data_IF_159973691324
#
_entry.id   IF_159973691324
#
_cell.length_a   1.000
_cell.length_b   1.000
_cell.length_c   1.000
_cell.angle_alpha   90.00
_cell.angle_beta   90.00
_cell.angle_gamma   90.00
#
_symmetry.space_group_name_H-M   'P 1'
#
loop_
_entity.id
_entity.type
_entity.pdbx_description
1 polymer ?
#
# COMPACT_ATOMS: atom_id res chain seq x y z
N UNK A 1 -0.19 -7.70 -6.48
CA UNK A 1 -1.41 -6.96 -6.26
C UNK A 1 -2.46 -8.26 -7.13
N UNK A 2 -3.49 -8.80 -6.88
CA UNK A 2 -4.13 -9.30 -7.58
C UNK A 2 -5.15 -9.05 -8.54
N UNK A 3 -5.04 -9.35 -9.57
CA UNK A 3 -5.67 -8.58 -10.82
C UNK A 3 -7.08 -8.50 -10.50
N UNK A 4 -8.04 -9.59 -10.05
CA UNK A 4 -9.34 -9.04 -9.82
C UNK A 4 -9.54 -7.93 -8.76
N UNK A 5 -8.67 -7.41 -7.60
CA UNK A 5 -8.98 -6.53 -6.86
C UNK A 5 -8.22 -5.20 -7.90
N UNK A 6 -7.60 -5.75 -8.55
CA UNK A 6 -6.98 -4.07 -9.21
C UNK A 6 -8.01 -3.90 -10.43
N UNK A 7 -8.86 -4.35 -10.99
CA UNK A 7 -10.25 -4.54 -11.96
C UNK A 7 -11.28 -4.05 -11.13
N UNK A 8 -11.59 -4.41 -9.72
CA UNK A 8 -12.42 -3.78 -8.72
C UNK A 8 -12.01 -2.57 -8.44
N UNK A 9 -10.86 -1.98 -8.20
CA UNK A 9 -10.44 -0.50 -8.07
C UNK A 9 -10.42 0.21 -9.02
N UNK A 10 -10.60 0.02 -10.51
CA UNK A 10 -10.24 0.99 -11.83
C UNK A 10 -11.77 0.80 -12.24
N UNK A 11 -12.64 -0.06 -12.07
CA UNK A 11 -13.96 0.06 -12.23
C UNK A 11 -14.72 0.77 -11.05
N UNK A 12 -14.49 0.62 -10.04
CA UNK A 12 -14.75 2.22 -9.15
C UNK A 12 -14.45 3.15 -8.88
N UNK A 13 -13.45 3.29 -9.72
CA UNK A 13 -12.82 4.67 -10.29
C UNK A 13 -11.61 5.28 -9.23
N UNK A 14 -11.62 4.54 -8.47
CA UNK A 14 -10.41 5.12 -6.83
C UNK A 14 -8.93 4.63 -7.57
N UNK A 15 -9.10 4.07 -8.83
CA UNK A 15 -7.16 4.31 -9.72
C UNK A 15 -7.66 4.75 -11.05
N UNK A 16 -6.88 4.96 -11.88
CA UNK A 16 -6.55 5.60 -13.46
C UNK A 16 -6.05 4.36 -13.92
N UNK A 17 -6.13 3.87 -14.78
CA UNK A 17 -5.79 3.38 -15.85
C UNK A 17 -4.27 3.30 -16.14
N UNK A 18 -3.67 4.24 -15.45
CA UNK A 18 -2.15 4.07 -15.15
C UNK A 18 -1.65 3.30 -14.18
N UNK A 19 -2.00 3.91 -12.98
CA UNK A 19 -2.09 2.88 -11.98
C UNK A 19 -2.65 1.69 -11.66
N UNK A 20 -3.64 0.87 -12.65
CA UNK A 20 -3.96 -0.30 -12.49
C UNK A 20 -2.66 -1.22 -13.49
N UNK A 21 -2.44 -0.17 -14.54
CA UNK A 21 -1.14 -1.36 -15.27
C UNK A 21 0.18 -1.13 -14.46
N UNK A 22 0.33 0.03 -13.54
CA UNK A 22 1.62 0.15 -12.57
C UNK A 22 1.40 -1.05 -11.52
N UNK A 23 0.39 -1.04 -10.81
CA UNK A 23 0.36 -2.49 -10.06
C UNK A 23 0.16 -3.44 -10.41
N UNK A 24 0.01 -3.93 -12.31
CA UNK A 24 0.19 -5.65 -12.33
C UNK A 24 1.68 -5.04 -13.37
N UNK A 25 2.08 -4.40 -13.20
CA UNK A 25 3.61 -4.30 -13.89
C UNK A 25 4.78 -4.70 -12.50
N UNK A 26 4.70 -3.87 -11.48
CA UNK A 26 5.28 -3.18 -10.32
C UNK A 26 4.73 -3.86 -8.96
N UNK A 27 3.71 -3.96 -9.48
CA UNK A 27 2.77 -4.38 -7.90
C UNK A 27 2.83 -3.46 -6.98
N UNK A 28 1.63 -3.57 -6.02
CA UNK A 28 1.62 -2.11 -5.41
C UNK A 28 2.41 -2.26 -4.03
N UNK A 29 2.85 -1.19 -4.09
CA UNK A 29 4.10 -0.38 -2.75
C UNK A 29 4.07 -1.46 -0.90
N UNK A 30 2.21 -1.00 -0.91
CA UNK A 30 1.52 -1.92 -0.08
C UNK A 30 1.72 -3.54 0.29
N UNK A 31 1.62 -4.14 -0.99
CA UNK A 31 1.84 -5.63 -1.39
C UNK A 31 3.89 -5.95 -1.12
N UNK A 32 4.85 -5.07 -1.31
CA UNK A 32 5.97 -5.55 -0.66
C UNK A 32 5.50 -5.13 0.54
N UNK A 33 4.81 -4.13 1.36
CA UNK A 33 4.91 -4.18 2.81
C UNK A 33 4.04 -4.75 3.45
N UNK A 34 3.51 -5.83 3.07
CA UNK A 34 2.45 -7.08 3.60
C UNK A 34 3.52 -8.24 3.97
N UNK A 35 4.56 -8.25 3.11
CA UNK A 35 5.02 -9.51 3.71
C UNK A 35 6.08 -9.18 5.27
N UNK A 36 5.82 -8.15 5.55
CA UNK A 36 6.50 -7.67 6.77
C UNK A 36 5.13 -7.95 8.31
N UNK A 37 3.91 -8.16 7.98
CA UNK A 37 3.00 -7.78 8.81
C UNK A 37 2.31 -9.65 8.89
N UNK A 38 2.54 -10.89 7.94
CA UNK A 38 1.72 -11.81 8.03
C UNK A 38 2.16 -13.10 8.51
N UNK A 39 3.64 -12.81 9.63
CA UNK A 39 4.15 -14.06 10.28
C UNK A 39 4.39 -13.94 12.03
N UNK A 40 3.58 -12.90 12.57
CA UNK A 40 3.14 -13.05 13.81
C UNK A 40 3.63 -11.33 14.64
N UNK A 41 3.54 -10.21 13.55
CA UNK A 41 4.25 -9.21 14.14
C UNK A 41 5.33 -8.45 13.23
N UNK A 42 6.05 -7.86 13.01
CA UNK A 42 7.03 -7.67 12.69
C UNK A 42 8.34 -8.25 13.61
N UNK A 43 8.83 -9.58 13.08
CA UNK A 43 9.59 -10.51 13.72
C UNK A 43 10.34 -9.26 14.61
N UNK A 44 11.07 -9.18 15.69
CA UNK A 44 11.83 -7.88 16.20
C UNK A 44 10.95 -6.22 16.38
N UNK A 45 10.07 -6.44 15.85
CA UNK A 45 9.42 -4.95 16.02
C UNK A 45 8.37 -4.52 16.74
N UNK A 46 8.47 -3.39 17.68
CA UNK A 46 6.86 -3.41 18.26
C UNK A 46 5.66 -2.76 17.20
N UNK A 47 4.96 -3.03 17.50
CA UNK A 47 3.49 -3.07 16.12
C UNK A 47 3.01 -1.42 16.73
N UNK A 48 3.39 -0.89 18.09
CA UNK A 48 2.73 0.58 17.73
C UNK A 48 3.64 1.49 17.57
N UNK A 49 5.20 1.34 17.29
CA UNK A 49 6.46 1.76 16.91
C UNK A 49 6.28 1.67 14.80
N UNK A 50 5.45 0.62 14.91
CA UNK A 50 5.28 0.18 13.14
C UNK A 50 4.15 1.16 12.95
N UNK A 51 3.12 1.06 13.38
CA UNK A 51 1.73 1.62 13.43
C UNK A 51 2.19 3.29 13.01
N UNK A 52 2.96 4.04 14.19
CA UNK A 52 3.56 5.13 13.94
C UNK A 52 4.21 5.69 12.84
N UNK A 53 5.08 5.14 12.11
CA UNK A 53 6.16 5.35 11.78
C UNK A 53 5.01 5.46 9.98
N UNK A 54 4.25 4.35 9.79
CA UNK A 54 3.29 4.01 8.34
C UNK A 54 2.58 5.60 8.67
N UNK A 55 1.80 5.91 9.84
CA UNK A 55 1.10 6.78 10.09
C UNK A 55 2.15 8.42 9.53
N UNK A 56 3.24 8.70 9.90
CA UNK A 56 4.32 9.96 9.64
C UNK A 56 4.76 10.11 8.61
N UNK A 57 4.75 8.64 7.79
CA UNK A 57 5.60 8.54 6.69
C UNK A 57 4.68 8.32 4.98
N UNK A 58 2.62 8.38 5.91
CA UNK A 58 1.80 8.35 5.05
C UNK A 58 1.96 9.60 3.84
N UNK A 59 1.89 9.23 2.36
CA UNK A 59 2.49 9.91 1.12
C UNK A 59 1.07 11.12 0.79
N UNK A 60 -0.28 10.43 1.74
CA UNK A 60 -1.39 11.04 1.21
C UNK A 60 -1.14 12.30 2.41
N UNK A 61 -0.57 12.43 3.54
CA UNK A 61 -0.39 13.19 4.41
C UNK A 61 0.86 14.31 4.21
N UNK A 62 1.56 13.77 2.96
CA UNK A 62 2.62 14.85 2.72
C UNK A 62 2.41 15.48 1.41
N UNK A 63 1.28 15.10 0.46
CA UNK A 63 1.08 15.75 -0.11
C UNK A 63 0.18 17.18 -0.21
N UNK A 64 -0.45 17.18 0.92
CA UNK A 64 -0.98 18.81 1.72
C UNK A 64 -0.58 19.72 1.78
N UNK A 65 0.86 19.51 1.80
CA UNK A 65 1.96 20.78 1.30
C UNK A 65 2.66 20.89 0.21
N UNK A 66 1.69 21.34 -1.16
CA UNK A 66 2.38 22.20 -1.96
C UNK A 66 1.31 22.93 -2.78
#
# INVERSE_FOLDING_TARGET
MRQERADALLKNGSITENQFQEFMSNGAIGSHLENLQRKGGFKGFNQHAVSLIIAETDPRKQQAHA
#
